data_IF_747291537661
#
_entry.id   IF_747291537661
#
_cell.length_a   1.000
_cell.length_b   1.000
_cell.length_c   1.000
_cell.angle_alpha   90.00
_cell.angle_beta   90.00
_cell.angle_gamma   90.00
#
_symmetry.space_group_name_H-M   'P 1'
#
loop_
_entity.id
_entity.type
_entity.pdbx_description
1 polymer ?
#
# COMPACT_ATOMS: atom_id res chain seq x y z
N UNK A 1 -0.06 8.79 10.05
CA UNK A 1 -0.49 9.41 8.69
C UNK A 1 0.12 11.07 8.69
N UNK A 2 1.20 11.40 10.25
CA UNK A 2 1.51 12.77 9.53
C UNK A 2 3.04 12.53 8.46
N UNK A 3 3.53 11.66 8.22
CA UNK A 3 5.05 11.17 7.38
C UNK A 3 5.04 11.65 5.59
N UNK A 4 3.76 11.54 5.70
CA UNK A 4 3.62 11.42 3.68
C UNK A 4 2.52 12.87 3.89
N UNK A 5 1.98 13.18 4.38
CA UNK A 5 1.40 14.49 4.29
C UNK A 5 1.63 15.66 5.12
N UNK A 6 0.60 17.05 4.88
CA UNK A 6 1.26 18.20 5.31
C UNK A 6 1.23 18.92 6.66
N UNK A 7 0.96 17.91 7.66
CA UNK A 7 0.63 18.10 8.72
C UNK A 7 2.01 17.73 9.41
N UNK A 8 2.54 18.75 10.03
CA UNK A 8 3.92 19.16 10.59
C UNK A 8 3.60 17.80 12.30
N UNK A 9 4.40 17.49 12.41
CA UNK A 9 4.48 16.75 13.99
C UNK A 9 4.66 17.65 14.76
N UNK A 10 3.90 17.61 16.06
CA UNK A 10 4.02 18.26 17.40
C UNK A 10 5.15 18.34 18.04
N UNK A 11 5.76 17.44 18.08
CA UNK A 11 7.50 16.93 18.89
C UNK A 11 8.78 15.85 18.26
N UNK A 12 9.18 16.04 18.40
CA UNK A 12 10.14 15.15 17.87
C UNK A 12 10.73 13.29 17.76
N UNK A 13 9.88 13.46 19.38
CA UNK A 13 9.66 12.10 19.27
C UNK A 13 8.38 11.42 18.51
N UNK A 14 7.62 12.20 18.35
CA UNK A 14 6.38 11.97 17.18
C UNK A 14 7.11 11.65 16.07
N UNK A 15 7.75 12.76 15.53
CA UNK A 15 8.72 12.01 14.44
C UNK A 15 9.24 11.08 14.45
N UNK A 16 9.83 10.29 15.11
CA UNK A 16 10.85 9.84 15.10
C UNK A 16 10.15 8.05 15.20
N UNK A 17 9.25 8.24 15.80
CA UNK A 17 7.98 7.24 15.79
C UNK A 17 7.03 7.09 14.50
N UNK A 18 6.97 8.40 13.79
CA UNK A 18 6.08 8.14 12.17
C UNK A 18 6.55 7.16 11.72
N UNK A 19 7.35 6.49 11.62
CA UNK A 19 8.01 5.26 10.31
C UNK A 19 6.70 3.83 11.06
N UNK A 20 7.38 3.73 12.83
CA UNK A 20 6.21 2.75 13.15
C UNK A 20 5.17 2.55 13.58
N UNK A 21 4.52 3.72 14.12
CA UNK A 21 2.92 4.15 14.00
C UNK A 21 2.63 4.25 12.62
N UNK A 22 3.11 4.14 11.68
CA UNK A 22 2.90 4.07 9.65
C UNK A 22 2.90 2.86 9.73
N UNK A 23 3.38 1.63 10.03
CA UNK A 23 3.75 0.19 9.96
C UNK A 23 2.06 -0.14 10.38
N UNK A 24 2.00 0.34 11.65
CA UNK A 24 1.13 -0.66 12.75
C UNK A 24 -0.12 -0.26 11.83
N UNK A 25 -0.45 0.91 11.53
CA UNK A 25 -1.82 1.46 10.83
C UNK A 25 -1.79 0.74 9.72
N UNK A 26 -0.40 0.48 8.48
CA UNK A 26 -0.75 -0.50 7.66
C UNK A 26 -1.21 -1.84 7.88
N UNK A 27 -0.52 -2.49 9.31
CA UNK A 27 -0.81 -3.80 9.16
C UNK A 27 -2.64 -3.60 9.87
N UNK A 28 -3.10 -3.03 10.32
CA UNK A 28 -4.57 -2.49 10.46
C UNK A 28 -5.29 -2.80 9.33
N UNK A 29 -5.20 -2.10 8.42
CA UNK A 29 -5.73 -1.99 7.13
C UNK A 29 -5.76 -3.49 6.45
N UNK A 30 -4.33 -3.63 6.43
CA UNK A 30 -4.24 -5.48 5.82
C UNK A 30 -5.06 -6.55 6.85
N UNK A 31 -5.20 -5.95 8.17
CA UNK A 31 -5.93 -7.06 8.67
C UNK A 31 -7.55 -6.89 8.70
N UNK A 32 -8.11 -5.03 8.53
CA UNK A 32 -9.47 -5.51 8.14
C UNK A 32 -9.76 -6.36 6.76
N UNK A 33 -8.83 -6.17 5.45
CA UNK A 33 -8.71 -6.19 4.64
C UNK A 33 -9.14 -8.26 4.58
N UNK A 34 -8.50 -8.66 5.22
CA UNK A 34 -8.62 -9.98 5.26
C UNK A 34 -9.51 -10.56 6.38
N UNK A 35 -10.11 -9.76 6.99
CA UNK A 35 -11.48 -9.74 7.81
C UNK A 35 -12.62 -9.67 6.62
N UNK A 36 -12.67 -9.31 5.74
CA UNK A 36 -13.32 -8.83 4.98
C UNK A 36 -13.32 -9.80 3.66
N UNK A 37 -12.48 -10.42 3.25
CA UNK A 37 -11.92 -11.30 2.31
C UNK A 37 -12.59 -12.78 3.02
N UNK A 38 -12.43 -13.09 4.05
CA UNK A 38 -13.07 -14.46 4.75
C UNK A 38 -14.39 -14.10 5.22
N UNK A 39 -14.78 -13.18 5.20
CA UNK A 39 -16.50 -12.18 5.25
C UNK A 39 -17.43 -13.04 4.22
N UNK A 40 -16.65 -13.08 3.08
CA UNK A 40 -17.18 -12.67 1.65
C UNK A 40 -16.69 -14.13 0.52
N UNK A 41 -15.76 -14.59 1.61
CA UNK A 41 -15.65 -15.89 1.05
C UNK A 41 -14.58 -15.89 -0.15
N UNK A 42 -13.68 -14.85 -0.37
CA UNK A 42 -12.84 -14.51 -1.07
C UNK A 42 -11.61 -14.83 -0.52
N UNK A 43 -10.84 -15.97 -1.89
CA UNK A 43 -9.47 -16.47 -2.18
C UNK A 43 -8.76 -15.44 -1.99
N UNK A 44 -7.97 -14.10 -1.13
CA UNK A 44 -7.51 -12.96 -1.41
C UNK A 44 -5.98 -13.54 -2.23
N UNK A 45 -5.52 -14.33 -1.56
CA UNK A 45 -3.94 -14.83 -2.30
C UNK A 45 -4.37 -15.15 -3.75
N UNK A 46 -5.40 -15.86 -4.32
CA UNK A 46 -5.50 -15.80 -5.63
C UNK A 46 -6.06 -15.12 -6.42
N UNK A 47 -7.08 -13.91 -5.90
CA UNK A 47 -6.92 -12.84 -6.09
C UNK A 47 -6.10 -11.80 -6.56
N UNK A 48 -4.86 -11.59 -5.31
CA UNK A 48 -3.65 -11.27 -5.63
C UNK A 48 -2.30 -11.38 -6.34
N UNK A 49 -2.35 -13.09 -6.90
CA UNK A 49 -1.46 -13.47 -7.73
C UNK A 49 -2.11 -13.05 -9.35
N UNK A 50 -3.61 -13.26 -9.62
CA UNK A 50 -4.09 -12.40 -11.18
C UNK A 50 -3.99 -10.85 -11.18
N UNK A 51 -4.19 -10.63 -10.29
CA UNK A 51 -3.72 -8.97 -9.92
C UNK A 51 -2.19 -8.76 -10.48
N UNK A 52 -1.40 -9.13 -9.87
CA UNK A 52 0.07 -9.01 -9.75
C UNK A 52 0.77 -9.28 -11.37
N UNK A 53 0.00 -10.73 -12.36
CA UNK A 53 -0.36 -10.64 -13.53
C UNK A 53 -0.70 -9.83 -14.28
N UNK A 54 -1.67 -9.27 -13.97
CA UNK A 54 -2.48 -8.57 -15.11
C UNK A 54 -1.82 -7.18 -15.07
N UNK A 55 -1.38 -6.56 -13.78
CA UNK A 55 -0.43 -5.57 -13.82
C UNK A 55 0.70 -5.71 -14.33
N UNK A 56 1.35 -7.07 -14.44
CA UNK A 56 3.11 -6.90 -14.51
C UNK A 56 2.55 -6.74 -16.44
N UNK A 57 1.83 -7.68 -16.73
CA UNK A 57 1.31 -7.84 -18.15
C UNK A 57 0.98 -5.78 -19.10
N UNK A 58 0.02 -5.70 -18.44
CA UNK A 58 -0.30 -4.18 -18.84
C UNK A 58 1.12 -3.01 -19.12
N UNK A 59 1.47 -3.17 -18.00
CA UNK A 59 2.66 -2.03 -17.07
C UNK A 59 4.02 -2.78 -17.81
N UNK A 60 3.94 -3.40 -18.30
CA UNK A 60 5.74 -3.80 -18.76
C UNK A 60 6.82 -3.34 -19.89
N UNK A 61 5.97 -2.09 -20.55
CA UNK A 61 6.60 -1.08 -21.56
C UNK A 61 5.91 0.17 -21.08
N UNK A 62 5.24 -0.06 -19.78
CA UNK A 62 4.94 1.76 -19.22
C UNK A 62 6.12 2.65 -18.83
N UNK A 63 7.02 2.04 -18.54
CA UNK A 63 8.10 2.97 -18.07
C UNK A 63 9.04 3.09 -18.88
N UNK A 64 9.00 2.17 -19.64
CA UNK A 64 9.85 2.31 -20.94
C UNK A 64 9.41 3.36 -21.74
N UNK A 65 7.99 3.72 -22.33
CA UNK A 65 7.64 4.20 -23.24
C UNK A 65 6.70 5.55 -22.44
N UNK A 66 7.49 6.04 -21.33
CA UNK A 66 6.76 7.01 -20.63
C UNK A 66 7.42 8.66 -20.89
N UNK A 67 7.38 9.38 -22.21
CA UNK A 67 7.87 10.48 -22.51
C UNK A 67 8.49 11.54 -21.22
N UNK A 68 7.76 11.10 -19.98
CA UNK A 68 7.98 12.37 -18.73
C UNK A 68 9.26 11.66 -17.90
N UNK A 69 10.04 10.61 -17.95
CA UNK A 69 10.56 9.40 -17.56
C UNK A 69 12.10 9.60 -18.86
N UNK A 70 11.97 10.32 -20.23
CA UNK A 70 13.38 10.23 -20.32
C UNK A 70 13.94 11.41 -20.11
#
# INVERSE_FOLDING_TARGET
ARLYGEQSFKSSEQAQQAKENLADEMADVLFVLICLANQTNINLTEALIKNLDKKTTRDATRHINNEKLQ
#
